data_IF_300658382428
#
_entry.id   IF_300658382428
#
_cell.length_a   1.000
_cell.length_b   1.000
_cell.length_c   1.000
_cell.angle_alpha   90.00
_cell.angle_beta   90.00
_cell.angle_gamma   90.00
#
_symmetry.space_group_name_H-M   'P 1'
#
loop_
_entity.id
_entity.type
_entity.pdbx_description
1 polymer ?
#
# COMPACT_ATOMS: atom_id res chain seq x y z
N UNK A 1 21.81 -15.44 8.22
CA UNK A 1 20.43 -15.51 8.69
C UNK A 1 19.66 -14.03 8.90
N UNK A 2 18.65 -13.38 8.09
CA UNK A 2 18.11 -12.58 8.15
C UNK A 2 16.58 -12.54 9.16
N UNK A 3 16.58 -11.58 10.18
CA UNK A 3 14.72 -11.99 10.55
C UNK A 3 14.28 -11.18 9.69
N UNK A 4 12.76 -11.77 9.74
CA UNK A 4 11.26 -10.70 8.74
C UNK A 4 10.49 -10.64 9.11
N UNK A 5 10.15 -9.48 9.14
CA UNK A 5 8.77 -9.18 9.80
C UNK A 5 7.66 -9.76 8.69
N UNK A 6 6.85 -9.79 8.89
CA UNK A 6 5.89 -10.76 7.80
C UNK A 6 4.25 -10.10 7.99
N UNK A 7 3.71 -9.70 7.00
CA UNK A 7 2.46 -8.67 7.66
C UNK A 7 1.45 -9.72 6.22
N UNK A 8 -0.11 -9.62 6.38
CA UNK A 8 -0.65 -10.35 5.87
C UNK A 8 -1.80 -8.72 5.87
N UNK A 9 -1.96 -8.49 4.53
CA UNK A 9 -3.36 -7.51 4.10
C UNK A 9 -4.21 -7.98 3.14
N UNK A 10 -5.37 -7.89 4.33
CA UNK A 10 -6.80 -8.35 3.66
C UNK A 10 -7.85 -7.31 4.30
N UNK A 11 -8.92 -7.42 3.23
CA UNK A 11 -9.73 -6.37 3.53
C UNK A 11 -10.95 -6.84 2.18
N UNK A 12 -12.28 -6.30 2.28
CA UNK A 12 -13.08 -6.55 0.97
C UNK A 12 -12.85 -5.05 -0.38
N UNK A 13 -11.69 -4.74 -0.07
CA UNK A 13 -11.16 -3.39 -0.67
C UNK A 13 -9.83 -2.72 -0.70
N UNK A 14 -9.23 -2.67 -1.01
CA UNK A 14 -7.94 -1.94 -0.83
C UNK A 14 -7.82 -0.78 -2.02
N UNK A 15 -6.99 0.38 -1.63
CA UNK A 15 -6.42 1.28 -2.90
C UNK A 15 -5.18 1.88 -2.82
N UNK A 16 -4.20 1.44 -3.35
CA UNK A 16 -2.59 1.50 -3.42
C UNK A 16 -2.74 2.37 -4.71
N UNK A 17 -2.31 3.74 -4.32
CA UNK A 17 -2.38 4.95 -5.34
C UNK A 17 -1.02 4.57 -6.11
N UNK A 18 -1.39 5.74 -7.45
CA UNK A 18 -0.74 5.52 -8.57
C UNK A 18 -0.42 6.99 -8.70
N UNK A 19 0.79 7.18 -9.55
CA UNK A 19 0.82 8.79 -10.44
C UNK A 19 -0.96 9.08 -10.93
N UNK A 20 -1.55 10.01 -10.16
CA UNK A 20 -2.58 10.51 -11.07
C UNK A 20 -3.23 11.97 -11.28
N UNK A 21 -2.32 12.37 -12.78
CA UNK A 21 -2.28 13.99 -12.59
C UNK A 21 -4.17 13.93 -13.13
N UNK A 22 -4.98 15.02 -12.83
CA UNK A 22 -6.23 15.04 -12.60
C UNK A 22 -6.88 14.34 -11.42
N UNK A 23 -8.28 14.15 -11.70
CA UNK A 23 -9.55 13.52 -10.66
C UNK A 23 -9.79 12.32 -10.48
N UNK A 24 -9.04 11.25 -11.35
CA UNK A 24 -9.28 9.95 -11.55
C UNK A 24 -8.26 9.33 -10.73
N UNK A 25 -8.38 8.64 -9.52
CA UNK A 25 -7.60 7.93 -8.58
C UNK A 25 -7.20 6.75 -9.01
N UNK A 26 -6.67 6.45 -9.75
CA UNK A 26 -6.16 5.00 -9.97
C UNK A 26 -5.41 3.93 -8.88
N UNK A 27 -5.17 2.82 -8.95
CA UNK A 27 -5.13 2.48 -7.92
C UNK A 27 -4.26 0.94 -8.69
N UNK A 28 -2.85 0.62 -8.00
CA UNK A 28 -2.24 -0.61 -8.45
C UNK A 28 -3.04 -1.69 -7.79
N UNK A 29 -2.25 -3.00 -8.50
CA UNK A 29 -2.93 -4.59 -8.05
C UNK A 29 -2.44 -4.91 -6.82
N UNK A 30 -1.36 -4.31 -6.23
CA UNK A 30 -0.37 -4.19 -5.02
C UNK A 30 0.13 -3.63 -4.65
N UNK A 31 0.28 -3.48 -2.84
CA UNK A 31 0.67 -2.39 -1.96
C UNK A 31 2.16 -1.93 -2.91
N UNK A 32 1.65 -0.41 -3.10
CA UNK A 32 2.96 0.57 -3.47
C UNK A 32 3.95 1.03 -2.12
N UNK A 33 5.31 1.11 -2.48
CA UNK A 33 6.04 1.31 -1.04
C UNK A 33 5.59 2.12 -0.23
N UNK A 34 4.76 3.53 -0.78
CA UNK A 34 4.89 4.59 0.12
C UNK A 34 3.61 4.15 1.25
N UNK A 35 2.65 3.35 0.47
CA UNK A 35 1.30 2.66 1.22
C UNK A 35 1.84 1.69 1.94
N UNK A 36 2.74 0.73 2.03
CA UNK A 36 3.84 -0.14 3.40
C UNK A 36 4.44 1.18 4.23
N UNK A 37 4.87 2.44 3.81
CA UNK A 37 5.74 2.83 4.24
C UNK A 37 4.44 3.97 5.62
N UNK A 38 3.52 4.19 4.75
CA UNK A 38 2.73 4.84 5.75
C UNK A 38 1.76 4.19 6.63
N UNK A 39 1.73 2.96 5.95
CA UNK A 39 0.49 1.75 7.16
C UNK A 39 1.53 1.76 8.74
N UNK A 40 3.04 1.94 8.19
CA UNK A 40 4.09 1.20 8.86
C UNK A 40 4.13 2.48 10.54
N UNK A 41 4.06 3.82 9.58
CA UNK A 41 3.84 4.94 10.29
C UNK A 41 3.21 5.59 10.94
N UNK A 42 1.63 5.00 10.41
CA UNK A 42 0.54 5.67 11.51
C UNK A 42 0.31 4.79 12.52
N UNK A 43 0.81 5.80 13.63
CA UNK A 43 0.71 5.22 14.94
C UNK A 43 -0.62 5.86 15.56
#
# INVERSE_FOLDING_TARGET
MSQYLIFQLHGPMASWGVDAPGEVRHTHELPSRSALLGLLAAG
#
